data_IF_730398688293
#
_entry.id   IF_730398688293
#
_cell.length_a   1.000
_cell.length_b   1.000
_cell.length_c   1.000
_cell.angle_alpha   90.00
_cell.angle_beta   90.00
_cell.angle_gamma   90.00
#
_symmetry.space_group_name_H-M   'P 1'
#
loop_
_entity.id
_entity.type
_entity.pdbx_description
1 polymer ?
#
# COMPACT_ATOMS: atom_id res chain seq x y z
N UNK A 1 -19.21 -27.14 -4.84
CA UNK A 1 -18.42 -26.55 -5.83
C UNK A 1 -17.67 -26.03 -4.93
N UNK A 2 -16.07 -25.71 -4.72
CA UNK A 2 -15.01 -25.12 -3.92
C UNK A 2 -15.31 -23.37 -4.84
N UNK A 3 -15.24 -22.49 -3.80
CA UNK A 3 -14.99 -21.43 -4.53
C UNK A 3 -13.17 -21.21 -4.17
N UNK A 4 -12.41 -20.46 -5.04
CA UNK A 4 -11.65 -19.84 -5.09
C UNK A 4 -11.27 -18.72 -5.36
N UNK A 5 -10.29 -18.04 -4.29
CA UNK A 5 -10.59 -16.47 -4.07
C UNK A 5 -8.87 -16.06 -4.87
N UNK A 6 -9.44 -15.42 -5.54
CA UNK A 6 -8.24 -15.08 -6.53
C UNK A 6 -7.11 -13.63 -5.49
N UNK A 7 -6.70 -14.11 -4.46
CA UNK A 7 -5.93 -13.40 -3.86
C UNK A 7 -5.20 -12.23 -4.28
N UNK A 8 -4.02 -12.81 -5.15
CA UNK A 8 -3.21 -11.63 -5.94
C UNK A 8 -3.75 -11.14 -6.44
N UNK A 9 -4.27 -11.04 -7.68
CA UNK A 9 -5.26 -9.92 -7.90
C UNK A 9 -5.72 -8.97 -7.27
N UNK A 10 -6.67 -9.27 -6.13
CA UNK A 10 -7.18 -8.66 -5.52
C UNK A 10 -6.52 -7.94 -4.68
N UNK A 11 -5.38 -8.25 -3.59
CA UNK A 11 -4.02 -7.65 -3.22
C UNK A 11 -3.61 -6.29 -4.08
N UNK A 12 -3.39 -6.70 -5.72
CA UNK A 12 -2.66 -5.82 -6.43
C UNK A 12 -3.50 -4.52 -6.46
N UNK A 13 -4.54 -4.42 -6.91
CA UNK A 13 -5.67 -3.74 -6.59
C UNK A 13 -6.22 -2.86 -5.37
N UNK A 14 -5.56 -3.86 -4.25
CA UNK A 14 -6.25 -2.66 -2.82
C UNK A 14 -4.85 -2.25 -2.97
N UNK A 15 -3.65 -2.24 -3.37
CA UNK A 15 -2.52 -1.28 -2.74
C UNK A 15 -2.68 -0.25 -4.06
N UNK A 16 -2.75 -0.61 -4.94
CA UNK A 16 -3.07 1.00 -6.20
C UNK A 16 -4.27 1.78 -5.86
N UNK A 17 -5.62 1.58 -5.14
CA UNK A 17 -6.72 2.05 -4.25
C UNK A 17 -6.19 3.00 -3.73
N UNK A 18 -5.24 2.42 -2.35
CA UNK A 18 -4.59 2.47 -1.27
C UNK A 18 -3.35 4.05 -1.60
N UNK A 19 -2.46 3.94 -2.73
CA UNK A 19 -1.71 4.43 -2.98
C UNK A 19 -0.66 3.82 -2.33
N UNK A 20 -0.27 2.56 -2.15
CA UNK A 20 0.38 1.83 -1.92
C UNK A 20 1.20 0.83 -3.33
N UNK A 21 3.13 1.14 -2.80
CA UNK A 21 3.69 0.02 -3.67
C UNK A 21 3.59 -1.38 -3.85
N UNK A 22 4.28 -2.13 -4.80
CA UNK A 22 3.93 -3.82 -4.56
C UNK A 22 4.17 -4.13 -3.70
N UNK A 23 5.02 -3.61 -2.73
CA UNK A 23 5.54 -4.66 -1.42
C UNK A 23 4.65 -3.96 -0.52
N UNK A 24 3.63 -2.97 -0.48
CA UNK A 24 2.86 -3.29 0.31
C UNK A 24 2.82 -1.78 1.04
N UNK A 25 3.80 -0.94 1.15
CA UNK A 25 4.24 -0.05 1.33
C UNK A 25 3.03 1.46 0.99
N UNK A 26 3.10 2.41 1.80
CA UNK A 26 2.37 3.50 1.69
C UNK A 26 3.40 4.20 0.53
N UNK A 27 2.80 5.05 -0.23
CA UNK A 27 3.89 6.05 -1.05
C UNK A 27 3.83 7.13 -0.42
N UNK A 28 5.37 7.65 -0.65
CA UNK A 28 5.71 8.97 0.25
C UNK A 28 4.64 9.77 -0.05
N UNK A 29 3.73 10.22 -0.91
CA UNK A 29 2.54 11.16 -1.22
C UNK A 29 1.32 10.62 -0.25
N UNK A 30 1.18 9.65 -0.09
CA UNK A 30 0.22 8.48 0.92
C UNK A 30 -0.06 9.05 1.96
N UNK A 31 1.58 9.21 2.79
CA UNK A 31 2.08 9.01 4.36
C UNK A 31 1.82 10.91 4.45
N UNK A 32 2.66 11.84 3.42
CA UNK A 32 2.54 13.25 3.25
C UNK A 32 0.80 13.49 3.79
N UNK A 33 0.12 13.29 2.83
CA UNK A 33 -1.49 13.33 2.95
C UNK A 33 -1.94 13.11 4.46
N UNK A 34 -1.52 11.96 4.90
CA UNK A 34 -1.62 11.76 6.23
C UNK A 34 -1.14 12.15 7.52
N UNK A 35 0.08 13.26 7.23
CA UNK A 35 1.14 13.85 8.21
C UNK A 35 1.36 13.00 8.93
N UNK A 36 1.75 11.66 8.11
CA UNK A 36 2.90 11.02 9.05
C UNK A 36 4.23 11.09 8.25
N UNK A 37 5.13 12.29 8.17
CA UNK A 37 6.08 12.12 7.34
C UNK A 37 7.34 11.38 8.95
N UNK A 38 6.87 11.50 9.87
CA UNK A 38 7.97 10.71 10.36
C UNK A 38 8.16 9.15 10.47
N UNK A 39 7.16 8.62 9.68
CA UNK A 39 7.06 7.38 10.09
C UNK A 39 7.27 7.21 8.45
N UNK A 40 7.27 8.11 7.37
CA UNK A 40 8.26 7.96 6.34
C UNK A 40 9.46 7.97 6.68
N UNK A 41 10.00 8.54 7.06
CA UNK A 41 11.33 9.35 7.43
C UNK A 41 12.05 7.40 8.35
N UNK A 42 11.50 6.79 9.23
CA UNK A 42 11.39 5.54 9.95
C UNK A 42 11.38 4.73 8.83
N UNK A 43 10.52 4.68 8.04
CA UNK A 43 10.63 3.02 6.74
C UNK A 43 11.51 3.81 6.09
N UNK A 44 12.32 4.80 5.82
CA UNK A 44 13.50 5.29 4.73
C UNK A 44 12.24 5.37 3.18
N UNK A 45 11.21 5.93 3.37
CA UNK A 45 10.17 6.40 2.18
C UNK A 45 10.37 7.90 1.91
N UNK A 46 10.97 7.94 0.74
CA UNK A 46 11.33 9.37 0.39
C UNK A 46 10.89 9.68 -0.52
#
# INVERSE_FOLDING_TARGET
KGHVVELDEMLKEYYRLRGYDERGYPSYEKLRSLDLLEVAKELNIT
#
